data_IF_441949293587
#
_entry.id   IF_441949293587
#
_cell.length_a   1.000
_cell.length_b   1.000
_cell.length_c   1.000
_cell.angle_alpha   90.00
_cell.angle_beta   90.00
_cell.angle_gamma   90.00
#
_symmetry.space_group_name_H-M   'P 1'
#
loop_
_entity.id
_entity.type
_entity.pdbx_description
1 polymer ?
#
# COMPACT_ATOMS: atom_id res chain seq x y z
N UNK A 1 -3.45 12.98 -11.34
CA UNK A 1 -2.15 12.84 -10.31
C UNK A 1 -2.18 11.51 -9.97
N UNK A 2 -1.29 11.05 -10.45
CA UNK A 2 -0.23 9.51 -9.81
C UNK A 2 -0.21 9.63 -8.46
N UNK A 3 -0.80 8.93 -7.81
CA UNK A 3 -0.63 8.93 -6.19
C UNK A 3 0.12 7.45 -5.92
N UNK A 4 0.48 7.33 -4.89
CA UNK A 4 1.14 6.75 -4.24
C UNK A 4 0.58 6.31 -2.49
N UNK A 5 0.22 5.51 -1.80
CA UNK A 5 -0.15 5.41 -0.09
C UNK A 5 0.43 4.07 -0.41
N UNK A 6 1.52 4.49 0.96
CA UNK A 6 2.04 3.13 1.96
C UNK A 6 2.19 3.11 3.04
N UNK A 7 2.29 2.36 4.37
CA UNK A 7 2.36 2.29 5.40
C UNK A 7 1.62 0.80 5.68
N UNK A 8 1.62 0.98 7.26
CA UNK A 8 0.63 0.17 8.30
C UNK A 8 -0.56 0.96 8.47
N UNK A 9 -1.70 0.38 8.18
CA UNK A 9 -2.85 0.99 8.42
C UNK A 9 -3.07 0.43 9.77
N UNK A 10 -2.86 -0.99 10.50
CA UNK A 10 -3.69 -1.74 11.14
C UNK A 10 -5.17 -1.93 11.64
N UNK A 11 -5.31 -2.01 10.25
CA UNK A 11 -7.23 -1.90 10.01
C UNK A 11 -7.53 -3.55 9.54
N UNK A 12 -8.18 -4.39 10.83
CA UNK A 12 -7.80 -5.91 11.06
C UNK A 12 -9.03 -6.89 10.07
N UNK A 13 -10.15 -5.81 10.05
CA UNK A 13 -12.06 -6.46 9.86
C UNK A 13 -11.85 -5.89 8.30
N UNK A 14 -10.84 -5.98 7.40
CA UNK A 14 -11.01 -5.74 5.59
C UNK A 14 -10.56 -7.09 5.16
N UNK A 15 -11.51 -7.96 4.70
CA UNK A 15 -11.23 -8.78 3.24
C UNK A 15 -10.58 -8.47 2.05
N UNK A 16 -9.68 -8.30 1.59
CA UNK A 16 -8.94 -7.62 0.75
C UNK A 16 -8.94 -8.29 -0.76
N UNK A 17 -9.31 -9.54 -0.52
CA UNK A 17 -9.97 -10.29 -1.87
C UNK A 17 -11.02 -10.21 -2.05
N UNK A 18 -12.30 -9.44 -1.54
CA UNK A 18 -13.44 -9.06 -1.65
C UNK A 18 -13.40 -7.47 -2.14
N UNK A 19 -12.52 -7.03 -1.13
CA UNK A 19 -12.70 -5.74 -0.69
C UNK A 19 -13.56 -4.92 0.30
N UNK A 20 -14.48 -6.18 1.01
CA UNK A 20 -15.54 -6.11 1.75
C UNK A 20 -14.97 -5.63 3.41
N UNK A 21 -15.74 -5.27 4.63
CA UNK A 21 -15.51 -5.14 6.18
C UNK A 21 -15.98 -6.55 6.30
N UNK A 22 -15.53 -7.35 7.32
CA UNK A 22 -15.77 -8.52 8.12
C UNK A 22 -16.93 -8.01 9.20
N UNK A 23 -16.28 -7.07 9.69
CA UNK A 23 -17.05 -6.83 10.74
C UNK A 23 -17.82 -5.12 10.74
N UNK A 24 -19.36 -5.26 10.69
CA UNK A 24 -19.79 -4.12 10.23
C UNK A 24 -19.68 -2.87 11.31
N UNK A 25 -19.42 -3.52 12.73
CA UNK A 25 -19.04 -2.35 13.91
C UNK A 25 -18.13 -1.96 13.73
N UNK A 26 -17.34 -2.39 13.20
CA UNK A 26 -15.80 -2.03 12.83
C UNK A 26 -15.76 -0.11 11.96
N UNK A 27 -16.47 0.83 13.14
CA UNK A 27 -16.73 2.09 11.44
C UNK A 27 -15.13 2.52 11.25
N UNK A 28 -13.99 2.18 11.38
CA UNK A 28 -13.14 2.57 10.91
C UNK A 28 -12.60 2.08 9.62
N UNK A 29 -12.76 0.41 9.47
CA UNK A 29 -12.88 -0.09 8.34
C UNK A 29 -13.98 0.07 7.33
N UNK A 30 -14.64 0.41 7.38
CA UNK A 30 -16.27 0.49 6.30
C UNK A 30 -15.84 2.64 6.40
N UNK A 31 -14.96 3.49 7.11
CA UNK A 31 -14.99 4.64 6.50
C UNK A 31 -13.86 4.47 5.82
N UNK A 32 -12.65 3.58 5.89
CA UNK A 32 -11.56 3.71 4.91
C UNK A 32 -11.94 2.79 3.48
N UNK A 33 -13.12 1.84 3.71
CA UNK A 33 -13.41 1.44 2.47
C UNK A 33 -14.06 2.20 1.74
N UNK A 34 -14.64 2.93 2.33
CA UNK A 34 -14.92 4.04 1.59
C UNK A 34 -14.34 4.81 1.13
N UNK A 35 -13.15 5.65 1.98
CA UNK A 35 -12.32 6.48 1.45
C UNK A 35 -12.01 5.46 0.10
N UNK A 36 -11.52 4.58 0.32
CA UNK A 36 -10.81 3.78 -1.25
C UNK A 36 -11.68 4.08 -2.29
N UNK A 37 -12.79 3.31 -2.57
CA UNK A 37 -14.02 3.62 -2.94
C UNK A 37 -14.36 5.18 -3.64
N UNK A 38 -14.42 5.71 -2.81
CA UNK A 38 -14.65 7.43 -3.31
C UNK A 38 -13.30 8.04 -4.08
N UNK A 39 -12.08 7.82 -3.53
CA UNK A 39 -10.46 7.89 -4.20
C UNK A 39 -10.46 7.38 -5.24
N UNK A 40 -10.96 5.90 -5.54
CA UNK A 40 -10.53 5.11 -7.00
C UNK A 40 -9.18 4.21 -7.05
N UNK A 41 -8.70 4.36 -5.31
CA UNK A 41 -7.56 3.56 -5.17
C UNK A 41 -8.02 2.13 -5.50
N UNK A 42 -6.52 1.91 -5.74
CA UNK A 42 -6.72 0.39 -5.81
C UNK A 42 -5.58 -0.28 -4.61
N UNK A 43 -6.06 -1.20 -3.57
CA UNK A 43 -5.08 -1.92 -2.71
C UNK A 43 -4.23 -2.77 -3.59
N UNK A 44 -3.14 -3.10 -3.40
CA UNK A 44 -2.01 -4.20 -4.36
C UNK A 44 -1.73 -5.51 -3.66
N UNK A 45 -1.76 -5.07 -2.31
CA UNK A 45 -0.77 -6.26 -1.39
C UNK A 45 -2.00 -7.69 -1.14
N UNK A 46 -1.37 -8.66 -1.97
CA UNK A 46 -2.35 -10.34 -2.05
C UNK A 46 -1.68 -10.71 -1.02
N UNK A 47 -0.63 -10.59 0.21
CA UNK A 47 -0.36 -11.66 1.07
C UNK A 47 -0.56 -11.32 2.05
N UNK A 48 -0.24 -12.08 3.08
CA UNK A 48 -0.10 -11.81 5.04
C UNK A 48 1.03 -10.85 5.26
N UNK A 49 1.19 -9.46 5.92
CA UNK A 49 1.92 -8.59 6.14
C UNK A 49 2.63 -8.72 7.53
N UNK A 50 1.39 -9.18 8.68
CA UNK A 50 1.76 -9.69 9.61
C UNK A 50 1.07 -11.10 10.00
N UNK A 51 1.50 -11.94 10.43
CA UNK A 51 1.02 -13.37 10.90
C UNK A 51 0.01 -13.55 9.66
N UNK A 52 -1.35 -13.56 10.06
CA UNK A 52 -2.38 -13.88 9.40
C UNK A 52 -3.05 -12.54 8.53
N UNK A 53 -2.65 -11.78 8.79
CA UNK A 53 -3.37 -10.36 8.34
C UNK A 53 -2.90 -9.92 7.29
N UNK A 54 -3.04 -8.84 6.05
CA UNK A 54 -2.93 -7.52 5.67
C UNK A 54 -3.24 -6.53 6.12
N UNK A 55 -1.92 -5.44 7.12
CA UNK A 55 -2.24 -4.71 7.52
C UNK A 55 -1.42 -3.05 6.75
N UNK A 56 -0.26 -3.64 6.60
CA UNK A 56 0.80 -2.73 5.58
C UNK A 56 -0.05 -3.15 4.10
N UNK A 57 -0.26 -1.58 3.83
CA UNK A 57 -0.84 -1.50 2.52
C UNK A 57 -0.03 -0.88 1.05
N UNK A 58 -0.75 -0.98 0.26
CA UNK A 58 -0.21 -0.66 -1.06
C UNK A 58 -1.15 0.07 -1.71
N UNK A 59 -1.44 1.48 -1.69
CA UNK A 59 -2.64 1.48 -2.34
C UNK A 59 -2.71 3.00 -3.68
N UNK A 60 -2.96 3.05 -4.91
CA UNK A 60 -2.41 3.32 -5.40
C UNK A 60 -3.81 4.03 -6.75
N UNK A 61 -4.03 5.15 -7.24
CA UNK A 61 -4.88 5.77 -8.09
C UNK A 61 -4.80 5.26 -9.18
N UNK A 62 -3.72 4.64 -9.83
CA UNK A 62 -3.18 3.88 -11.09
C UNK A 62 -2.25 2.49 -11.17
N UNK A 63 -3.08 1.85 -10.90
CA UNK A 63 -2.00 0.21 -11.22
C UNK A 63 -1.36 -0.63 -11.83
N UNK A 64 -1.26 0.71 -13.19
CA UNK A 64 -0.22 0.45 -13.83
C UNK A 64 1.27 0.87 -13.68
N UNK A 65 1.13 1.66 -12.15
CA UNK A 65 2.08 2.35 -11.56
C UNK A 65 2.98 1.54 -10.77
N UNK A 66 2.60 0.44 -10.46
CA UNK A 66 3.07 -0.72 -10.03
C UNK A 66 3.68 -1.95 -10.77
N UNK A 67 4.95 -2.54 -11.27
CA UNK A 67 5.37 -3.44 -11.89
C UNK A 67 5.38 -4.52 -10.95
N UNK A 68 5.81 -4.80 -10.33
CA UNK A 68 5.75 -5.89 -9.51
C UNK A 68 5.71 -5.40 -8.10
N UNK A 69 4.85 -6.38 -7.35
CA UNK A 69 4.66 -6.45 -5.77
C UNK A 69 4.97 -7.64 -5.02
N UNK A 70 5.81 -7.63 -3.57
CA UNK A 70 5.99 -9.00 -3.24
C UNK A 70 6.06 -9.11 -1.79
N UNK A 71 5.20 -9.82 -0.79
CA UNK A 71 5.44 -9.83 0.67
C UNK A 71 6.95 -10.54 0.40
N UNK A 72 8.04 -10.29 1.35
CA UNK A 72 9.34 -11.16 1.50
C UNK A 72 9.46 -11.31 3.21
N UNK A 73 10.27 -11.80 3.56
CA UNK A 73 10.19 -12.65 5.11
C UNK A 73 10.16 -11.79 6.13
N UNK A 74 10.16 -11.50 7.28
CA UNK A 74 10.23 -11.01 8.52
C UNK A 74 11.96 -9.94 8.55
N UNK A 75 11.92 -9.14 8.40
CA UNK A 75 12.98 -8.36 8.98
C UNK A 75 13.66 -8.55 10.16
N UNK A 76 14.73 -8.91 10.26
CA UNK A 76 15.37 -9.34 11.17
C UNK A 76 14.28 -10.07 12.90
N UNK A 77 14.31 -9.24 13.97
CA UNK A 77 12.83 -9.54 14.79
C UNK A 77 11.26 -9.23 14.65
N UNK A 78 11.42 -8.43 13.51
CA UNK A 78 10.38 -8.00 12.82
C UNK A 78 9.46 -8.88 12.86
N UNK A 79 7.72 -8.42 13.42
CA UNK A 79 6.82 -9.32 12.99
C UNK A 79 6.08 -9.04 12.14
N UNK A 80 5.99 -7.47 11.75
CA UNK A 80 6.04 -7.62 9.95
C UNK A 80 6.46 -7.70 9.18
N UNK A 81 6.46 -8.34 7.82
CA UNK A 81 7.31 -8.28 7.10
C UNK A 81 7.24 -7.37 5.83
N UNK A 82 8.23 -7.67 4.88
CA UNK A 82 8.59 -6.49 4.41
C UNK A 82 8.07 -6.43 2.77
N UNK A 83 7.40 -5.27 2.33
CA UNK A 83 6.78 -4.80 1.20
C UNK A 83 7.76 -4.63 0.38
N UNK A 84 8.11 -5.45 -0.68
CA UNK A 84 8.95 -4.60 -2.11
C UNK A 84 8.25 -4.29 -3.17
N UNK A 85 8.11 -3.58 -4.15
CA UNK A 85 7.59 -2.50 -5.21
C UNK A 85 8.19 -2.12 -6.10
N UNK A 86 8.05 -2.14 -7.32
CA UNK A 86 9.09 -1.15 -8.34
C UNK A 86 7.96 -0.48 -9.08
N UNK A 87 8.55 0.61 -9.19
CA UNK A 87 7.88 1.88 -9.85
C UNK A 87 7.82 1.77 -11.15
N UNK A 88 6.75 2.11 -12.09
CA UNK A 88 7.36 2.14 -13.72
C UNK A 88 6.87 3.68 -13.73
N UNK A 89 7.65 4.47 -13.29
CA UNK A 89 7.71 5.81 -13.40
C UNK A 89 8.75 6.90 -13.56
N UNK A 90 8.64 8.28 -15.31
CA UNK A 90 9.61 8.69 -15.50
C UNK A 90 9.62 10.05 -14.25
N UNK A 91 10.74 9.72 -13.72
CA UNK A 91 11.38 10.53 -13.02
C UNK A 91 12.07 12.02 -13.76
N UNK A 92 11.75 13.21 -13.87
CA UNK A 92 12.37 14.51 -14.25
C UNK A 92 13.40 14.62 -13.21
N UNK A 93 14.40 14.52 -13.23
CA UNK A 93 15.55 14.49 -12.29
C UNK A 93 16.04 15.97 -12.47
N UNK A 94 15.73 16.91 -11.39
CA UNK A 94 15.87 18.32 -11.33
C UNK A 94 17.64 18.37 -10.62
N UNK A 95 18.37 18.33 -11.61
CA UNK A 95 20.34 18.98 -11.21
C UNK A 95 20.46 19.97 -10.59
N UNK A 96 20.96 20.15 -9.59
CA UNK A 96 21.25 21.17 -9.25
C UNK A 96 22.46 21.81 -10.16
N UNK A 97 22.58 23.12 -10.45
CA UNK A 97 24.00 23.43 -11.21
C UNK A 97 25.45 23.64 -10.14
N UNK A 98 26.19 22.83 -10.48
CA UNK A 98 27.55 22.79 -10.18
C UNK A 98 27.94 24.29 -9.62
N UNK A 99 28.16 24.56 -8.38
CA UNK A 99 28.81 25.76 -8.22
C UNK A 99 29.98 25.54 -8.31
N UNK A 100 31.13 25.78 -9.05
CA UNK A 100 32.00 25.90 -8.79
C UNK A 100 33.23 26.88 -7.84
N UNK A 101 33.47 26.84 -6.98
CA UNK A 101 33.98 27.81 -6.06
C UNK A 101 35.80 27.31 -5.90
#
# INVERSE_FOLDING_TARGET
QKTILCGDFNIRHINWDSNEIIDNYDKIANIFIEFIGQNQLNQLVTEPTRENSILDLVLTSDSGIVRTIKVRENFSTSDHKMIEFELNYRVKIIRKPKIYT
#
